data_IF_899292738594
#
_entry.id   IF_899292738594
#
_cell.length_a   1.000
_cell.length_b   1.000
_cell.length_c   1.000
_cell.angle_alpha   90.00
_cell.angle_beta   90.00
_cell.angle_gamma   90.00
#
_symmetry.space_group_name_H-M   'P 1'
#
loop_
_entity.id
_entity.type
_entity.pdbx_description
1 polymer ?
#
# COMPACT_ATOMS: atom_id res chain seq x y z
N UNK A 1 9.78 11.70 14.58
CA UNK A 1 8.08 11.63 14.37
C UNK A 1 8.14 10.34 15.26
N UNK A 2 7.11 10.90 16.82
CA UNK A 2 6.94 9.94 17.39
C UNK A 2 6.38 8.23 16.54
N UNK A 3 7.41 7.10 17.05
CA UNK A 3 7.07 5.81 15.99
C UNK A 3 5.56 5.44 16.18
N UNK A 4 4.70 5.53 16.53
CA UNK A 4 3.11 5.32 16.68
C UNK A 4 2.82 6.06 15.24
N UNK A 5 3.06 7.44 15.87
CA UNK A 5 2.36 7.93 14.31
C UNK A 5 2.88 8.08 13.10
N UNK A 6 3.67 7.78 13.13
CA UNK A 6 4.59 7.20 11.56
C UNK A 6 3.83 6.12 11.31
N UNK A 7 3.75 4.96 11.95
CA UNK A 7 3.04 3.63 11.79
C UNK A 7 1.47 3.99 11.18
N UNK A 8 0.93 4.72 11.73
CA UNK A 8 -0.74 4.97 11.58
C UNK A 8 -0.64 5.73 10.41
N UNK A 9 0.51 6.77 9.97
CA UNK A 9 0.58 7.26 8.32
C UNK A 9 0.85 6.51 7.63
N UNK A 10 1.82 5.65 7.45
CA UNK A 10 2.37 5.00 6.45
C UNK A 10 1.05 3.27 6.24
N UNK A 11 0.29 3.29 7.69
CA UNK A 11 -0.70 2.62 7.26
C UNK A 11 -2.06 3.28 6.58
N UNK A 12 -2.29 3.90 6.88
CA UNK A 12 -3.53 5.05 6.14
C UNK A 12 -2.70 5.49 4.65
N UNK A 13 -1.86 5.84 4.78
CA UNK A 13 -1.22 5.98 3.15
C UNK A 13 -1.16 4.53 2.33
N UNK A 14 -0.75 3.40 2.80
CA UNK A 14 -0.75 2.75 1.75
C UNK A 14 -2.36 1.45 1.82
N UNK A 15 -3.24 1.85 2.56
CA UNK A 15 -4.36 1.62 2.68
C UNK A 15 -5.17 2.52 1.71
N UNK A 16 -4.97 3.98 1.65
CA UNK A 16 -5.55 4.96 0.48
C UNK A 16 -4.77 4.39 -0.92
N UNK A 17 -3.42 3.91 -0.99
CA UNK A 17 -3.25 3.64 -2.61
C UNK A 17 -4.11 2.18 -2.80
N UNK A 18 -4.30 1.23 -1.43
CA UNK A 18 -4.87 -0.16 -2.36
C UNK A 18 -6.70 -0.10 -2.28
N UNK A 19 -7.18 1.50 -1.82
CA UNK A 19 -8.31 1.85 -2.82
C UNK A 19 -8.29 2.03 -4.03
N UNK A 20 -7.40 2.86 -4.33
CA UNK A 20 -7.28 3.57 -5.33
C UNK A 20 -6.88 2.54 -6.05
N UNK A 21 -6.01 1.12 -6.17
CA UNK A 21 -5.96 0.32 -7.12
C UNK A 21 -7.03 -0.49 -6.90
N UNK A 22 -7.93 -0.84 -6.26
CA UNK A 22 -9.16 -1.68 -6.35
C UNK A 22 -10.18 -1.29 -7.36
N UNK A 23 -10.59 0.63 -7.38
CA UNK A 23 -11.43 0.70 -7.88
C UNK A 23 -10.77 1.25 -9.38
N UNK A 24 -9.55 1.74 -9.25
CA UNK A 24 -9.00 2.56 -10.69
C UNK A 24 -8.43 1.25 -11.73
N UNK A 25 -7.95 -0.16 -11.37
CA UNK A 25 -7.31 -1.48 -12.24
C UNK A 25 -8.44 -1.63 -13.01
N UNK A 26 -9.84 -1.61 -12.59
CA UNK A 26 -10.92 -2.35 -13.09
C UNK A 26 -11.08 -1.71 -14.60
N UNK A 27 -11.03 -0.28 -14.47
CA UNK A 27 -11.60 0.20 -15.49
C UNK A 27 -10.56 0.51 -16.52
N UNK A 28 -9.02 -0.28 -16.64
CA UNK A 28 -7.90 -0.74 -17.80
C UNK A 28 -7.69 -1.90 -17.81
N UNK A 29 -7.99 -2.93 -17.19
CA UNK A 29 -7.62 -4.15 -17.29
C UNK A 29 -8.74 -5.11 -16.69
N UNK A 30 -9.31 -6.52 -17.28
CA UNK A 30 -9.76 -7.22 -16.55
C UNK A 30 -10.24 -7.40 -15.06
N UNK A 31 -11.26 -7.82 -14.77
CA UNK A 31 -10.94 -7.69 -13.34
C UNK A 31 -10.96 -8.47 -12.64
N UNK A 32 -10.25 -9.49 -13.16
CA UNK A 32 -9.79 -10.94 -12.76
C UNK A 32 -8.24 -10.84 -12.34
N UNK A 33 -8.01 -9.69 -13.69
CA UNK A 33 -6.31 -9.59 -13.40
C UNK A 33 -6.27 -8.08 -12.37
N UNK A 34 -7.02 -7.01 -12.62
CA UNK A 34 -7.31 -6.16 -11.87
C UNK A 34 -6.86 -6.31 -10.43
N UNK A 35 -7.75 -6.99 -9.96
CA UNK A 35 -7.56 -7.07 -8.58
C UNK A 35 -6.23 -8.21 -8.15
N UNK A 36 -5.73 -8.91 -9.05
CA UNK A 36 -4.43 -9.59 -8.69
C UNK A 36 -3.21 -8.61 -9.03
N UNK A 37 -3.15 -7.54 -9.76
CA UNK A 37 -2.42 -6.78 -9.40
C UNK A 37 -1.92 -5.75 -8.79
N UNK A 38 -3.52 -5.42 -8.10
CA UNK A 38 -4.01 -4.50 -6.64
C UNK A 38 -3.36 -5.13 -5.44
N UNK A 39 -3.54 -6.18 -5.69
CA UNK A 39 -2.89 -7.10 -4.16
C UNK A 39 -1.79 -7.67 -4.67
N UNK A 40 -1.02 -7.51 -5.26
CA UNK A 40 0.73 -7.58 -5.56
C UNK A 40 1.22 -6.21 -5.32
N UNK A 41 0.89 -5.42 -5.98
CA UNK A 41 0.88 -3.66 -5.59
C UNK A 41 0.79 -3.31 -4.50
N UNK A 42 -0.42 -3.75 -3.70
CA UNK A 42 -0.49 -3.49 -2.10
C UNK A 42 0.19 -3.78 -1.19
N UNK A 43 1.28 -5.27 -1.67
CA UNK A 43 2.23 -6.33 -0.55
C UNK A 43 3.45 -5.40 -1.28
N UNK A 44 3.67 -5.06 -2.54
CA UNK A 44 4.66 -4.30 -2.16
C UNK A 44 5.10 -3.08 -1.61
N UNK A 45 3.88 -2.65 -1.92
CA UNK A 45 3.67 -1.13 -0.85
C UNK A 45 4.10 -1.16 0.74
N UNK A 46 3.38 -2.09 0.83
CA UNK A 46 3.45 -2.69 2.29
C UNK A 46 5.17 -3.14 2.84
N UNK A 47 5.68 -3.83 2.21
CA UNK A 47 6.91 -3.99 1.85
C UNK A 47 7.63 -2.97 1.88
N UNK A 48 8.00 -1.66 1.15
CA UNK A 48 8.28 -0.87 1.06
C UNK A 48 8.22 0.10 2.26
N UNK A 49 7.02 0.47 2.56
CA UNK A 49 6.10 1.10 4.18
C UNK A 49 6.93 0.58 5.18
N UNK A 50 7.43 -1.37 5.69
CA UNK A 50 8.03 -1.69 6.67
C UNK A 50 9.56 -1.67 6.33
N UNK A 51 10.33 -1.13 5.11
CA UNK A 51 11.29 -1.02 5.33
C UNK A 51 11.78 0.40 5.48
N UNK A 52 10.82 1.45 5.47
CA UNK A 52 10.96 2.80 5.96
C UNK A 52 10.54 3.24 7.02
N UNK A 53 9.52 2.36 7.83
CA UNK A 53 9.46 2.39 9.60
C UNK A 53 11.01 1.65 9.92
N UNK A 54 11.37 0.84 9.50
CA UNK A 54 12.64 0.07 10.39
C UNK A 54 13.80 0.57 10.29
N UNK A 55 13.81 1.43 8.92
CA UNK A 55 15.29 2.39 8.70
C UNK A 55 14.99 3.70 9.98
N UNK A 56 13.54 4.67 10.46
CA UNK A 56 13.66 5.40 10.39
C UNK A 56 13.56 4.79 12.49
N UNK A 57 13.21 3.47 13.01
CA UNK A 57 13.23 3.15 14.16
C UNK A 57 14.28 2.69 15.03
N UNK A 58 15.68 2.53 13.93
CA UNK A 58 16.69 1.88 14.42
C UNK A 58 17.38 3.54 14.12
#
# INVERSE_FOLDING_TARGET
>A
MDGPLLDLITGLAAFGIFVVLIVGLPLVMPHAIAYLVAIAGFLLVMSGAGYVINDKIA
#
